data_IF_112840724834
#
_entry.id   IF_112840724834
#
_cell.length_a   1.000
_cell.length_b   1.000
_cell.length_c   1.000
_cell.angle_alpha   90.00
_cell.angle_beta   90.00
_cell.angle_gamma   90.00
#
_symmetry.space_group_name_H-M   'P 1'
#
loop_
_entity.id
_entity.type
_entity.pdbx_description
1 polymer ?
#
# COMPACT_ATOMS: atom_id res chain seq x y z
N UNK A 1 -44.34 13.80 69.17
CA UNK A 1 -45.92 13.61 68.61
C UNK A 1 -45.99 12.14 68.19
N UNK A 2 -46.82 11.50 68.46
CA UNK A 2 -47.20 10.87 69.80
C UNK A 2 -47.64 9.33 69.98
N UNK A 3 -46.60 8.80 70.83
CA UNK A 3 -47.15 8.73 72.63
C UNK A 3 -49.04 8.49 72.34
N UNK A 4 -49.09 7.08 73.76
CA UNK A 4 -50.44 6.93 73.77
C UNK A 4 -51.32 5.82 72.93
N UNK A 5 -51.95 4.75 73.85
CA UNK A 5 -52.66 4.39 74.61
C UNK A 5 -52.96 2.80 74.73
N UNK A 6 -52.67 1.95 75.70
CA UNK A 6 -53.01 2.07 76.89
C UNK A 6 -55.04 1.39 76.73
N UNK A 7 -55.42 0.53 77.62
CA UNK A 7 -56.37 0.62 78.55
C UNK A 7 -56.46 -0.71 78.91
N UNK A 8 -56.24 -0.88 80.51
CA UNK A 8 -56.28 -2.12 81.52
C UNK A 8 -57.69 -2.16 81.79
N UNK A 9 -58.35 -3.40 81.97
CA UNK A 9 -60.24 -2.84 82.60
C UNK A 9 -59.62 -4.58 83.40
N UNK A 10 -60.12 -4.41 84.87
CA UNK A 10 -59.70 -5.21 85.85
C UNK A 10 -61.13 -5.23 87.18
N UNK A 11 -61.35 -6.24 87.67
CA UNK A 11 -62.33 -6.59 88.74
C UNK A 11 -63.68 -7.35 87.92
N UNK A 12 -64.34 -8.05 88.80
CA UNK A 12 -64.65 -8.73 89.71
C UNK A 12 -65.96 -9.79 89.63
N UNK A 13 -66.33 -10.66 90.29
CA UNK A 13 -65.71 -11.11 91.60
C UNK A 13 -66.56 -12.60 91.89
N UNK A 14 -65.75 -13.45 92.91
CA UNK A 14 -66.08 -14.12 93.79
C UNK A 14 -67.38 -15.38 93.60
N UNK A 15 -67.47 -16.31 93.72
CA UNK A 15 -67.95 -17.92 94.99
C UNK A 15 -67.70 -18.81 94.87
N UNK A 16 -67.16 -19.61 95.60
CA UNK A 16 -66.85 -21.00 96.06
C UNK A 16 -67.50 -22.31 95.46
N UNK A 17 -66.84 -23.08 95.29
CA UNK A 17 -67.42 -24.23 95.53
C UNK A 17 -66.36 -25.56 95.72
N UNK A 18 -65.95 -26.16 96.68
CA UNK A 18 -64.99 -27.08 97.16
C UNK A 18 -65.53 -28.45 97.09
N UNK A 19 -64.80 -29.41 96.20
CA UNK A 19 -64.66 -30.92 96.24
C UNK A 19 -63.07 -31.16 95.83
N UNK A 20 -62.63 -32.28 96.91
CA UNK A 20 -61.26 -32.68 96.73
C UNK A 20 -61.29 -34.12 96.19
N UNK A 21 -60.44 -34.79 95.69
CA UNK A 21 -60.32 -36.04 95.40
C UNK A 21 -58.78 -35.98 94.72
N UNK A 22 -57.88 -36.94 95.57
CA UNK A 22 -56.87 -37.19 95.72
C UNK A 22 -56.03 -38.43 94.63
N UNK A 23 -55.39 -38.15 93.86
CA UNK A 23 -54.78 -39.64 93.14
C UNK A 23 -53.06 -39.68 92.65
N UNK A 24 -51.94 -39.39 93.57
CA UNK A 24 -50.42 -39.54 93.16
C UNK A 24 -50.59 -41.17 92.75
N UNK A 25 -48.99 -41.51 91.79
CA UNK A 25 -49.19 -42.79 91.19
C UNK A 25 -50.20 -43.08 90.61
N UNK A 26 -49.33 -43.24 89.07
CA UNK A 26 -48.15 -44.36 88.63
C UNK A 26 -47.29 -43.38 87.96
N UNK A 27 -45.66 -43.60 88.17
CA UNK A 27 -44.59 -43.72 87.85
C UNK A 27 -43.40 -44.63 87.94
N UNK A 28 -43.55 -45.27 86.71
CA UNK A 28 -43.04 -46.36 86.55
C UNK A 28 -42.37 -47.60 85.57
N UNK A 29 -43.71 -47.38 84.76
CA UNK A 29 -43.65 -47.74 83.56
C UNK A 29 -43.26 -47.00 82.05
N UNK A 30 -43.76 -46.08 82.47
CA UNK A 30 -43.62 -44.92 81.14
C UNK A 30 -42.30 -44.25 80.63
N UNK A 31 -40.97 -44.16 81.83
CA UNK A 31 -39.68 -44.01 81.24
C UNK A 31 -38.83 -44.63 79.74
N UNK A 32 -38.99 -45.39 80.07
CA UNK A 32 -38.31 -46.43 78.47
C UNK A 32 -39.35 -45.80 77.33
N UNK A 33 -40.21 -45.92 77.42
CA UNK A 33 -41.24 -45.79 76.18
C UNK A 33 -40.97 -44.05 75.72
N UNK A 34 -41.11 -43.07 76.66
CA UNK A 34 -41.16 -41.75 76.31
C UNK A 34 -39.93 -41.69 75.60
N UNK A 35 -38.23 -41.77 76.31
CA UNK A 35 -37.08 -42.12 75.61
C UNK A 35 -36.98 -42.21 74.63
N UNK A 36 -38.03 -43.39 73.65
CA UNK A 36 -37.94 -44.29 73.00
C UNK A 36 -39.22 -42.93 72.05
N UNK A 37 -39.79 -42.61 72.44
CA UNK A 37 -40.77 -41.84 71.67
C UNK A 37 -39.87 -40.46 70.92
N UNK A 38 -39.02 -39.89 72.18
CA UNK A 38 -38.07 -38.49 71.61
C UNK A 38 -37.45 -39.34 70.67
N UNK A 39 -36.19 -40.01 70.74
CA UNK A 39 -35.58 -40.34 70.14
C UNK A 39 -36.07 -40.53 68.24
N UNK A 40 -37.32 -41.31 68.56
CA UNK A 40 -37.82 -41.44 67.19
C UNK A 40 -38.35 -40.47 66.36
N UNK A 41 -39.33 -38.92 67.25
CA UNK A 41 -39.03 -37.53 67.34
C UNK A 41 -37.44 -37.27 66.42
N UNK A 42 -36.28 -37.50 67.05
CA UNK A 42 -35.55 -36.92 66.54
C UNK A 42 -34.96 -37.08 65.13
N UNK A 43 -35.20 -39.18 65.02
CA UNK A 43 -34.82 -39.26 64.21
C UNK A 43 -35.55 -38.71 62.90
N UNK A 44 -36.65 -38.51 63.48
CA UNK A 44 -37.59 -38.07 62.16
C UNK A 44 -37.49 -36.68 61.58
N UNK A 45 -36.87 -36.34 62.66
CA UNK A 45 -36.53 -34.48 62.30
C UNK A 45 -35.04 -34.50 61.25
N UNK A 46 -34.65 -35.68 62.20
CA UNK A 46 -33.04 -35.55 61.21
C UNK A 46 -33.39 -35.85 59.96
N UNK A 47 -34.10 -37.09 59.80
CA UNK A 47 -34.33 -37.98 58.28
C UNK A 47 -34.86 -36.95 57.63
N UNK A 48 -35.80 -36.02 57.76
CA UNK A 48 -36.09 -34.77 57.30
C UNK A 48 -35.41 -33.95 56.76
N UNK A 49 -34.51 -33.10 57.78
CA UNK A 49 -33.22 -32.86 57.45
C UNK A 49 -32.51 -33.11 56.25
N UNK A 50 -32.08 -34.41 56.43
CA UNK A 50 -31.24 -35.36 55.01
C UNK A 50 -31.79 -35.29 54.02
N UNK A 51 -33.24 -35.54 54.05
CA UNK A 51 -34.09 -35.59 52.68
C UNK A 51 -34.72 -34.53 52.09
N UNK A 52 -34.11 -33.03 52.73
CA UNK A 52 -34.49 -31.74 52.21
C UNK A 52 -32.95 -31.08 51.80
N UNK A 53 -31.69 -31.54 51.89
CA UNK A 53 -30.44 -31.44 51.75
C UNK A 53 -30.59 -32.53 50.51
N UNK A 54 -30.57 -33.34 50.93
CA UNK A 54 -29.96 -34.88 49.55
C UNK A 54 -31.22 -33.83 48.62
N UNK A 55 -32.09 -33.50 48.95
CA UNK A 55 -33.40 -32.62 47.30
C UNK A 55 -32.92 -31.81 47.10
N UNK A 56 -31.86 -30.75 47.96
CA UNK A 56 -30.86 -29.35 47.89
C UNK A 56 -30.24 -29.85 47.02
N UNK A 57 -29.18 -30.66 47.31
CA UNK A 57 -28.00 -31.14 46.08
C UNK A 57 -27.91 -32.06 45.11
N UNK A 58 -29.41 -32.59 45.06
CA UNK A 58 -29.97 -32.95 43.61
C UNK A 58 -30.35 -32.10 42.91
N UNK A 59 -30.74 -30.52 43.33
CA UNK A 59 -31.24 -29.55 42.41
C UNK A 59 -30.00 -28.63 41.77
N UNK A 60 -28.86 -28.22 43.14
CA UNK A 60 -27.80 -27.73 43.05
C UNK A 60 -26.83 -29.00 41.77
N UNK A 61 -26.82 -29.57 42.15
CA UNK A 61 -26.03 -30.71 41.23
C UNK A 61 -26.48 -30.72 39.59
N UNK A 62 -28.04 -30.55 39.34
CA UNK A 62 -28.73 -29.82 38.09
C UNK A 62 -28.45 -29.11 37.66
N UNK A 63 -28.34 -27.73 38.28
CA UNK A 63 -28.44 -26.65 38.21
C UNK A 63 -26.30 -25.78 37.61
N UNK A 64 -25.79 -27.16 37.85
CA UNK A 64 -24.11 -27.01 38.01
C UNK A 64 -23.82 -27.79 36.57
N UNK A 65 -24.43 -29.36 36.74
CA UNK A 65 -24.84 -29.88 34.87
C UNK A 65 -24.84 -28.74 34.10
N UNK A 66 -26.07 -28.14 34.19
CA UNK A 66 -26.19 -27.32 33.23
C UNK A 66 -25.88 -26.51 32.80
N UNK A 67 -25.25 -25.61 33.93
CA UNK A 67 -23.91 -24.29 33.08
C UNK A 67 -22.90 -24.93 33.08
N UNK A 68 -22.19 -25.85 33.04
CA UNK A 68 -20.97 -26.62 32.80
C UNK A 68 -21.11 -27.36 31.38
N UNK A 69 -22.29 -27.31 30.93
CA UNK A 69 -22.79 -27.50 29.52
C UNK A 69 -22.99 -26.25 28.79
N UNK A 70 -23.58 -25.63 29.04
CA UNK A 70 -23.97 -24.26 28.89
C UNK A 70 -22.53 -23.23 28.52
N UNK A 71 -21.40 -23.73 29.48
CA UNK A 71 -20.35 -23.47 29.12
C UNK A 71 -19.07 -23.82 28.18
N UNK A 72 -19.37 -26.00 28.05
CA UNK A 72 -18.81 -26.67 27.62
C UNK A 72 -19.61 -25.78 25.71
N UNK A 73 -20.38 -25.66 25.21
CA UNK A 73 -20.96 -25.36 24.40
C UNK A 73 -20.62 -23.43 24.09
N UNK A 74 -20.28 -23.36 24.69
CA UNK A 74 -19.63 -21.70 24.83
C UNK A 74 -18.25 -21.88 24.19
N UNK A 75 -17.43 -22.73 24.97
CA UNK A 75 -15.90 -22.38 24.54
C UNK A 75 -15.50 -23.25 23.20
N UNK A 76 -16.61 -24.25 22.95
CA UNK A 76 -16.64 -25.13 21.25
C UNK A 76 -17.18 -23.64 20.52
N UNK A 77 -18.02 -22.94 20.80
CA UNK A 77 -18.19 -21.64 19.70
C UNK A 77 -17.39 -20.64 19.73
N UNK A 78 -16.66 -20.65 20.61
CA UNK A 78 -14.98 -19.23 20.58
C UNK A 78 -14.04 -20.40 20.09
N UNK A 79 -13.51 -21.13 20.11
CA UNK A 79 -12.51 -21.76 19.68
C UNK A 79 -12.76 -21.98 17.81
N UNK A 80 -14.37 -22.27 17.93
CA UNK A 80 -14.36 -22.42 16.77
C UNK A 80 -14.25 -20.96 15.88
N UNK A 81 -14.69 -19.74 16.19
CA UNK A 81 -14.76 -18.39 15.98
C UNK A 81 -13.24 -18.41 15.83
N UNK A 82 -12.17 -18.83 17.16
CA UNK A 82 -10.97 -18.31 17.15
C UNK A 82 -9.97 -18.96 15.88
N UNK A 83 -9.92 -20.24 15.92
CA UNK A 83 -9.52 -20.85 14.82
C UNK A 83 -10.26 -20.41 13.03
N UNK A 84 -11.20 -19.41 12.85
CA UNK A 84 -11.75 -18.82 11.70
C UNK A 84 -11.08 -17.72 11.74
N UNK A 85 -10.91 -17.07 13.06
CA UNK A 85 -10.04 -16.03 12.64
C UNK A 85 -8.54 -16.09 12.86
N UNK A 86 -8.09 -16.92 13.09
CA UNK A 86 -6.39 -17.43 12.49
C UNK A 86 -6.34 -17.56 10.93
N UNK A 87 -7.24 -18.73 10.69
CA UNK A 87 -7.36 -18.85 9.21
C UNK A 87 -7.43 -17.80 8.43
N UNK A 88 -8.15 -16.37 8.86
CA UNK A 88 -8.42 -15.36 8.01
C UNK A 88 -7.55 -14.35 8.14
N UNK A 89 -6.77 -14.40 9.26
CA UNK A 89 -5.17 -13.48 9.35
C UNK A 89 -4.23 -14.41 8.63
N UNK A 90 -4.13 -15.67 8.61
CA UNK A 90 -2.80 -16.47 7.56
C UNK A 90 -3.25 -15.95 6.34
N UNK A 91 -4.54 -16.01 5.95
CA UNK A 91 -4.74 -15.74 4.00
C UNK A 91 -4.78 -14.11 4.02
N UNK A 92 -4.82 -13.64 5.39
CA UNK A 92 -4.63 -11.97 4.83
C UNK A 92 -3.11 -11.75 5.01
N UNK A 93 -2.49 -12.14 5.78
CA UNK A 93 -0.97 -11.81 5.86
C UNK A 93 0.06 -12.62 4.55
N UNK A 94 -0.57 -13.76 3.76
CA UNK A 94 -0.19 -14.51 2.94
C UNK A 94 -0.64 -13.83 1.33
N UNK A 95 -1.76 -12.78 1.48
CA UNK A 95 -2.18 -12.08 0.62
C UNK A 95 -1.48 -10.68 0.38
N UNK A 96 -1.18 -10.05 1.80
CA UNK A 96 -0.39 -8.37 2.35
C UNK A 96 1.21 -9.11 2.02
N UNK A 97 1.85 -9.85 2.23
CA UNK A 97 2.97 -10.57 1.72
C UNK A 97 2.89 -10.99 -0.26
N UNK A 98 2.07 -11.08 -0.90
CA UNK A 98 1.65 -11.31 -2.30
C UNK A 98 1.99 -10.27 -2.80
N UNK A 99 0.73 -8.99 -2.22
CA UNK A 99 0.64 -8.07 -3.06
C UNK A 99 2.01 -7.16 -2.97
N UNK A 100 2.43 -7.26 -1.46
CA UNK A 100 3.60 -6.59 -1.28
C UNK A 100 5.00 -7.13 -2.61
N UNK A 101 4.90 -7.87 -3.27
CA UNK A 101 6.20 -8.31 -3.74
C UNK A 101 5.57 -7.73 -5.34
N UNK A 102 4.23 -8.17 -5.54
CA UNK A 102 4.05 -7.60 -6.89
C UNK A 102 4.30 -5.96 -6.85
N UNK A 103 3.78 -5.52 -5.97
CA UNK A 103 4.41 -4.13 -5.65
C UNK A 103 5.86 -3.47 -6.05
N UNK A 104 6.95 -4.32 -5.51
CA UNK A 104 8.17 -4.22 -5.70
C UNK A 104 8.39 -4.40 -7.07
N UNK A 105 7.93 -5.59 -7.36
CA UNK A 105 8.11 -5.94 -8.87
C UNK A 105 7.89 -5.06 -10.29
N UNK A 106 6.66 -4.26 -9.90
CA UNK A 106 5.90 -3.27 -10.58
C UNK A 106 6.81 -1.76 -10.68
N UNK A 107 7.34 -1.31 -9.49
CA UNK A 107 8.44 -0.58 -9.12
C UNK A 107 9.96 -0.83 -9.89
N UNK A 108 10.13 -1.85 -9.82
CA UNK A 108 11.31 -2.58 -10.42
C UNK A 108 11.54 -2.65 -12.16
N UNK A 109 10.07 -2.69 -12.98
CA UNK A 109 9.78 -2.59 -13.86
C UNK A 109 9.37 -1.34 -14.68
N UNK A 110 8.70 -0.47 -13.60
CA UNK A 110 8.71 0.96 -14.21
C UNK A 110 9.98 1.78 -14.21
N UNK A 111 11.28 1.53 -13.06
CA UNK A 111 12.40 2.18 -12.98
C UNK A 111 12.82 1.59 -14.47
N UNK A 112 12.73 0.29 -14.93
CA UNK A 112 13.87 -0.23 -16.01
C UNK A 112 12.87 0.63 -17.22
N UNK A 113 11.70 0.68 -17.44
CA UNK A 113 11.09 1.90 -18.36
C UNK A 113 11.37 2.91 -18.46
N UNK A 114 11.58 3.63 -17.68
CA UNK A 114 12.11 5.07 -17.22
C UNK A 114 13.17 5.02 -17.76
N UNK A 115 14.55 4.49 -17.44
CA UNK A 115 15.26 4.21 -17.95
C UNK A 115 15.66 3.91 -19.21
N UNK A 116 15.07 2.76 -19.88
CA UNK A 116 15.01 2.80 -21.17
C UNK A 116 14.60 3.72 -22.20
N UNK A 117 13.29 4.64 -21.61
CA UNK A 117 12.68 5.70 -22.16
C UNK A 117 13.94 7.08 -21.98
N UNK A 118 14.71 7.15 -20.97
CA UNK A 118 15.72 8.14 -20.81
C UNK A 118 17.37 7.71 -21.72
N UNK A 119 17.36 6.83 -21.69
CA UNK A 119 18.31 6.46 -23.28
C UNK A 119 17.56 6.57 -24.21
N UNK A 120 16.83 5.83 -24.88
CA UNK A 120 16.07 6.31 -25.99
C UNK A 120 16.09 7.93 -26.21
N UNK A 121 15.51 8.64 -25.21
CA UNK A 121 15.38 10.16 -25.70
C UNK A 121 16.81 11.13 -25.76
N UNK A 122 17.69 10.42 -25.41
CA UNK A 122 19.48 10.70 -25.64
C UNK A 122 19.54 10.37 -26.58
N UNK A 123 19.64 9.59 -27.08
CA UNK A 123 19.92 8.50 -28.74
C UNK A 123 19.42 9.72 -29.87
N UNK A 124 17.82 9.66 -29.04
CA UNK A 124 17.11 10.65 -30.48
C UNK A 124 17.91 11.71 -30.60
N UNK A 125 18.52 12.72 -29.68
CA UNK A 125 18.43 14.02 -29.35
C UNK A 125 19.35 13.95 -30.17
N UNK A 126 20.67 12.90 -29.72
CA UNK A 126 22.06 12.84 -30.30
C UNK A 126 21.83 12.36 -32.31
N UNK A 127 20.90 11.45 -32.29
CA UNK A 127 20.30 11.51 -33.74
C UNK A 127 20.23 12.81 -34.37
N UNK A 128 18.49 13.26 -33.88
CA UNK A 128 18.36 14.79 -34.53
C UNK A 128 19.83 15.75 -34.89
N UNK A 129 20.43 15.59 -33.83
CA UNK A 129 21.95 16.67 -33.58
C UNK A 129 22.72 16.30 -35.24
N UNK A 130 22.78 15.22 -35.12
CA UNK A 130 23.59 14.62 -36.23
C UNK A 130 23.12 14.53 -37.72
N UNK A 131 21.97 14.57 -37.89
CA UNK A 131 21.42 14.62 -39.34
C UNK A 131 20.91 15.91 -39.59
N UNK A 132 20.65 17.11 -38.32
CA UNK A 132 21.00 19.01 -38.32
C UNK A 132 22.59 19.09 -38.78
N UNK A 133 23.58 18.63 -38.55
CA UNK A 133 24.88 18.81 -38.63
C UNK A 133 25.08 18.27 -40.04
N UNK A 134 24.83 17.20 -40.17
CA UNK A 134 24.98 16.34 -42.00
C UNK A 134 23.91 17.09 -42.96
N UNK A 135 23.50 17.74 -42.75
CA UNK A 135 21.88 18.55 -43.51
C UNK A 135 22.84 19.39 -43.81
N UNK A 136 23.17 20.73 -42.30
CA UNK A 136 24.06 21.86 -42.94
C UNK A 136 24.99 21.74 -43.66
N UNK A 137 25.64 20.78 -43.50
CA UNK A 137 27.36 20.19 -44.48
C UNK A 137 26.97 20.09 -46.00
N UNK A 138 25.90 19.39 -46.02
CA UNK A 138 25.35 18.66 -47.17
C UNK A 138 24.43 20.23 -48.16
N UNK A 139 24.29 21.59 -47.31
CA UNK A 139 23.68 22.93 -47.70
C UNK A 139 24.78 23.48 -48.10
N UNK A 140 26.35 23.44 -47.53
CA UNK A 140 27.43 23.61 -47.83
C UNK A 140 28.21 23.39 -48.58
N UNK A 141 28.22 22.38 -48.93
CA UNK A 141 28.63 21.84 -49.93
C UNK A 141 28.31 21.59 -51.28
N UNK A 142 26.58 22.15 -51.62
CA UNK A 142 25.98 22.41 -52.67
C UNK A 142 26.44 23.63 -53.21
N UNK A 143 26.17 24.82 -51.92
CA UNK A 143 26.52 26.20 -52.47
C UNK A 143 27.82 26.43 -52.31
N UNK A 144 28.54 25.36 -52.02
CA UNK A 144 30.18 25.73 -52.55
C UNK A 144 30.37 25.04 -54.49
N UNK A 145 29.39 23.92 -54.88
CA UNK A 145 29.60 23.24 -55.88
C UNK A 145 29.00 24.33 -56.86
N UNK A 146 27.97 25.23 -56.13
CA UNK A 146 27.28 25.82 -57.29
C UNK A 146 27.91 27.09 -57.69
N UNK A 147 28.45 27.95 -56.30
CA UNK A 147 29.70 28.58 -56.96
C UNK A 147 30.65 28.36 -58.08
N UNK A 148 31.16 27.02 -57.64
CA UNK A 148 32.18 26.85 -58.34
C UNK A 148 31.82 26.49 -59.75
N UNK A 149 30.48 25.86 -60.18
CA UNK A 149 30.11 25.95 -61.78
C UNK A 149 29.48 27.39 -62.04
N UNK A 150 29.21 28.12 -61.62
CA UNK A 150 29.10 29.55 -61.75
C UNK A 150 30.72 30.29 -62.59
N UNK A 151 31.81 29.92 -61.74
CA UNK A 151 32.90 30.60 -61.63
C UNK A 151 33.79 29.86 -62.63
N UNK A 152 33.07 28.70 -63.05
CA UNK A 152 33.74 27.78 -64.36
C UNK A 152 33.00 28.62 -65.77
N UNK A 153 31.74 28.48 -65.41
CA UNK A 153 31.02 29.34 -66.91
C UNK A 153 31.54 31.14 -66.96
N UNK A 154 31.67 31.76 -65.80
CA UNK A 154 31.98 33.04 -65.87
C UNK A 154 33.76 33.05 -66.91
N UNK A 155 34.60 32.33 -66.09
CA UNK A 155 35.73 31.81 -67.04
C UNK A 155 35.61 31.39 -68.65
N UNK A 156 34.76 30.27 -68.98
CA UNK A 156 34.65 30.04 -70.26
C UNK A 156 33.95 31.00 -71.17
N UNK A 157 33.10 32.24 -70.55
CA UNK A 157 32.79 33.64 -70.74
C UNK A 157 34.02 34.40 -71.68
N UNK A 158 34.78 34.72 -70.28
CA UNK A 158 35.51 35.64 -70.40
C UNK A 158 36.60 35.48 -71.32
N UNK A 159 36.83 33.78 -71.62
CA UNK A 159 37.91 33.42 -72.67
C UNK A 159 37.76 33.30 -73.96
N UNK A 160 35.92 32.54 -74.22
CA UNK A 160 35.45 33.39 -75.00
C UNK A 160 35.52 34.84 -75.64
N UNK A 161 35.27 35.49 -74.95
CA UNK A 161 35.08 36.67 -75.36
C UNK A 161 36.78 37.61 -75.48
N UNK A 162 37.37 36.57 -74.51
CA UNK A 162 38.64 37.28 -75.41
C UNK A 162 39.76 36.87 -76.59
N UNK A 163 38.77 35.76 -77.26
CA UNK A 163 39.03 35.73 -78.82
C UNK A 163 38.87 36.72 -79.44
N UNK A 164 37.83 37.58 -78.90
CA UNK A 164 37.14 38.72 -79.54
C UNK A 164 37.90 40.03 -79.35
N UNK A 165 38.75 40.48 -78.57
CA UNK A 165 38.86 41.33 -77.85
C UNK A 165 40.52 41.20 -77.66
N UNK A 166 41.38 39.93 -78.79
CA UNK A 166 42.56 39.87 -79.04
C UNK A 166 43.12 41.70 -79.97
N UNK A 167 41.75 41.03 -81.37
CA UNK A 167 42.24 42.42 -82.15
C UNK A 167 42.02 43.31 -81.46
N UNK A 168 42.32 43.98 -80.15
CA UNK A 168 42.68 45.23 -79.40
C UNK A 168 43.70 45.30 -78.70
N UNK A 169 44.29 43.83 -78.30
CA UNK A 169 45.46 43.87 -77.80
C UNK A 169 47.09 44.32 -78.23
N UNK A 170 46.87 43.84 -79.52
CA UNK A 170 47.84 44.10 -80.14
C UNK A 170 48.48 45.24 -80.67
N UNK A 171 47.50 46.60 -80.06
CA UNK A 171 48.08 48.04 -79.78
C UNK A 171 48.20 48.38 -78.58
N UNK A 172 48.30 47.48 -77.41
CA UNK A 172 48.75 47.88 -76.39
C UNK A 172 50.04 47.39 -75.41
N UNK A 173 50.64 46.50 -76.55
CA UNK A 173 51.73 46.31 -75.96
C UNK A 173 52.83 46.91 -75.61
N UNK A 174 52.93 48.03 -74.91
CA UNK A 174 53.93 48.98 -74.74
C UNK A 174 53.33 49.64 -72.96
N UNK A 175 52.64 49.62 -72.06
CA UNK A 175 51.79 50.00 -71.33
C UNK A 175 52.22 49.20 -70.01
N UNK A 176 52.06 48.04 -70.28
CA UNK A 176 51.84 46.70 -69.09
C UNK A 176 50.18 46.99 -68.63
N UNK A 177 49.54 47.61 -68.81
CA UNK A 177 48.29 48.02 -68.09
C UNK A 177 47.47 46.75 -67.78
N UNK A 178 46.92 46.17 -69.20
CA UNK A 178 46.73 45.28 -69.55
C UNK A 178 47.25 43.59 -68.67
N UNK A 179 48.28 43.63 -68.31
CA UNK A 179 48.97 42.74 -67.99
C UNK A 179 48.93 42.60 -66.20
N UNK A 180 48.84 43.97 -65.77
CA UNK A 180 48.23 43.99 -64.47
C UNK A 180 46.75 43.60 -64.03
N UNK A 181 45.97 44.43 -64.80
CA UNK A 181 44.71 43.89 -65.11
C UNK A 181 44.18 42.20 -65.07
N UNK A 182 45.02 41.58 -65.99
CA UNK A 182 44.75 40.38 -66.33
C UNK A 182 45.63 39.29 -64.84
N UNK A 183 46.41 39.94 -64.45
CA UNK A 183 47.16 39.14 -62.93
C UNK A 183 46.23 39.49 -61.69
N UNK A 184 45.37 40.46 -61.77
CA UNK A 184 44.24 41.10 -60.62
C UNK A 184 43.36 40.10 -60.77
N UNK A 185 42.83 39.98 -61.65
CA UNK A 185 41.46 38.81 -62.26
C UNK A 185 41.86 37.66 -61.85
N UNK A 186 43.25 37.20 -62.41
CA UNK A 186 43.16 35.86 -61.80
C UNK A 186 43.85 35.85 -60.05
N UNK A 187 43.91 36.70 -59.51
CA UNK A 187 44.23 36.82 -58.18
C UNK A 187 42.69 36.67 -57.84
N UNK A 188 42.11 37.55 -58.03
CA UNK A 188 40.35 37.84 -57.69
C UNK A 188 39.48 36.41 -57.83
N UNK A 189 39.81 35.19 -59.31
CA UNK A 189 39.04 34.49 -59.04
C UNK A 189 40.18 33.23 -58.22
N UNK A 190 41.09 32.83 -58.33
CA UNK A 190 41.96 32.56 -57.53
C UNK A 190 41.66 32.30 -56.04
N UNK A 191 41.37 33.92 -55.37
CA UNK A 191 40.54 33.79 -53.83
C UNK A 191 39.24 33.41 -54.24
N UNK A 192 38.42 33.26 -55.13
CA UNK A 192 36.88 32.95 -55.29
C UNK A 192 37.02 31.57 -55.37
N UNK A 193 37.94 30.85 -56.17
CA UNK A 193 38.00 29.35 -56.20
C UNK A 193 38.64 28.93 -54.38
N UNK A 194 38.98 29.23 -54.08
CA UNK A 194 39.94 28.71 -52.25
C UNK A 194 38.54 28.50 -51.67
N UNK A 195 37.57 30.33 -51.41
CA UNK A 195 37.06 30.46 -50.37
C UNK A 195 35.74 28.82 -50.62
N UNK A 196 35.79 28.28 -52.08
CA UNK A 196 34.93 27.63 -52.39
C UNK A 196 34.97 26.13 -52.19
N UNK A 197 36.19 25.78 -51.49
CA UNK A 197 37.26 24.48 -51.49
C UNK A 197 36.57 23.52 -50.28
N UNK A 198 35.96 22.65 -50.70
CA UNK A 198 35.37 21.92 -49.71
C UNK A 198 36.71 21.77 -48.42
N UNK A 199 36.42 21.03 -47.38
CA UNK A 199 37.68 20.66 -46.58
C UNK A 199 37.44 19.24 -46.91
N UNK A 200 38.74 18.62 -46.65
CA UNK A 200 38.98 17.45 -47.09
C UNK A 200 38.35 16.13 -46.53
N UNK A 201 37.71 15.57 -46.30
CA UNK A 201 37.02 14.22 -45.03
C UNK A 201 38.39 13.73 -45.30
N UNK A 202 39.04 13.91 -43.59
CA UNK A 202 39.99 13.39 -42.85
C UNK A 202 39.49 12.38 -42.24
N UNK A 203 38.71 10.99 -42.63
CA UNK A 203 38.74 9.61 -42.11
C UNK A 203 39.43 9.04 -41.57
N UNK A 204 39.29 9.63 -39.66
CA UNK A 204 39.88 9.13 -38.56
C UNK A 204 39.58 7.22 -38.15
N UNK A 205 40.30 6.61 -39.55
CA UNK A 205 40.19 5.28 -39.04
C UNK A 205 41.27 5.06 -37.83
N UNK A 206 40.35 4.90 -36.70
CA UNK A 206 40.89 3.82 -35.70
C UNK A 206 39.71 2.47 -35.46
#
# INVERSE_FOLDING_TARGET
>A
MKITSFIIFCTCLIVTGNVAAEARRDAGAADPMRKMQYMLRQLSQEKSKLEAENGKFKIDLKTEAEEKEKLQAKLEKLNKKLDKSKDNNLKLVSRVKQDNERMKEMIARYRETVNKLQTANRDNQLLVNAVSERNQWIDQCQSKNSGMYTINIELMQRYRNKDFSDDALEKEAFTGLVAVELENQEQEYKFRLSDLQTPKFVSETN
#
